data_IF_746454299548
#
_entry.id   IF_746454299548
#
_cell.length_a   1.000
_cell.length_b   1.000
_cell.length_c   1.000
_cell.angle_alpha   90.00
_cell.angle_beta   90.00
_cell.angle_gamma   90.00
#
_symmetry.space_group_name_H-M   'P 1'
#
loop_
_entity.id
_entity.type
_entity.pdbx_description
1 polymer ?
#
# COMPACT_ATOMS: atom_id res chain seq x y z
N UNK A 1 35.34 -4.73 -28.32
CA UNK A 1 34.82 -3.60 -28.18
C UNK A 1 33.53 -4.34 -27.26
N UNK A 2 33.06 -3.80 -26.48
CA UNK A 2 32.02 -4.34 -25.72
C UNK A 2 30.64 -3.63 -26.18
N UNK A 3 29.41 -4.39 -26.73
CA UNK A 3 28.05 -4.08 -26.56
C UNK A 3 27.70 -3.08 -25.16
N UNK A 4 28.05 -1.87 -25.17
CA UNK A 4 27.37 -1.24 -24.50
C UNK A 4 25.52 -1.35 -24.70
N UNK A 5 25.05 -2.49 -23.26
CA UNK A 5 23.70 -2.42 -23.60
C UNK A 5 22.72 -0.94 -23.22
N UNK A 6 22.34 -0.09 -24.66
CA UNK A 6 22.13 1.14 -24.28
C UNK A 6 20.44 0.90 -23.29
N UNK A 7 20.61 1.03 -21.72
CA UNK A 7 19.09 1.03 -21.23
C UNK A 7 18.11 2.16 -21.95
N UNK A 8 17.13 1.46 -21.40
CA UNK A 8 16.05 2.20 -22.04
C UNK A 8 16.04 3.66 -21.60
N UNK A 9 15.34 5.05 -21.68
CA UNK A 9 15.23 6.33 -20.90
C UNK A 9 14.35 5.77 -19.90
N UNK A 10 14.21 6.40 -18.74
CA UNK A 10 13.49 6.23 -17.56
C UNK A 10 11.89 6.26 -18.49
N UNK A 11 11.92 7.43 -19.25
CA UNK A 11 9.97 7.83 -19.42
C UNK A 11 9.94 6.45 -20.35
N UNK A 12 10.86 6.10 -21.11
CA UNK A 12 10.87 4.42 -21.95
C UNK A 12 10.50 3.40 -21.45
N UNK A 13 11.13 3.07 -20.06
CA UNK A 13 11.13 2.30 -18.96
C UNK A 13 9.61 2.46 -18.69
N UNK A 14 9.19 3.74 -18.09
CA UNK A 14 7.81 3.82 -17.49
C UNK A 14 6.56 3.41 -18.52
N UNK A 15 6.97 4.07 -19.29
CA UNK A 15 5.56 3.89 -20.70
C UNK A 15 5.57 2.39 -20.96
N UNK A 16 6.62 1.49 -20.74
CA UNK A 16 6.95 -0.10 -21.15
C UNK A 16 6.03 -0.34 -19.87
N UNK A 17 6.32 -0.04 -18.63
CA UNK A 17 5.02 -0.81 -17.57
C UNK A 17 3.70 -0.79 -17.67
N UNK A 18 3.79 0.62 -18.08
CA UNK A 18 1.99 0.84 -18.42
C UNK A 18 1.21 -0.01 -19.39
N UNK A 19 1.93 -0.45 -20.04
CA UNK A 19 1.54 -1.50 -21.04
C UNK A 19 1.45 -3.09 -20.62
N UNK A 20 2.11 -2.86 -20.05
CA UNK A 20 2.38 -4.52 -19.04
C UNK A 20 1.33 -4.57 -17.56
N UNK A 21 1.29 -3.49 -17.24
CA UNK A 21 0.39 -3.68 -15.90
C UNK A 21 1.71 -3.72 -14.26
N UNK A 22 3.20 -2.83 -14.88
CA UNK A 22 3.97 -2.70 -14.11
C UNK A 22 3.49 -1.61 -13.15
N UNK A 23 2.42 -0.17 -14.20
CA UNK A 23 2.05 0.64 -13.39
C UNK A 23 0.76 1.07 -13.74
N UNK A 24 0.23 1.51 -12.40
CA UNK A 24 -1.62 1.73 -12.75
C UNK A 24 -1.92 3.31 -12.45
N UNK A 25 -2.86 4.14 -12.76
CA UNK A 25 -3.09 4.75 -12.02
C UNK A 25 -4.14 4.61 -11.36
N UNK A 26 -4.29 5.47 -9.80
CA UNK A 26 -4.85 5.17 -8.81
C UNK A 26 -5.68 6.48 -8.08
N UNK A 27 -5.11 7.57 -8.73
CA UNK A 27 -5.57 8.72 -9.04
C UNK A 27 -5.35 9.91 -9.60
N UNK A 28 -6.13 10.91 -9.69
CA UNK A 28 -5.91 11.40 -11.18
C UNK A 28 -4.32 12.41 -11.08
N UNK A 29 -3.62 11.75 -12.02
CA UNK A 29 -2.09 12.69 -12.20
C UNK A 29 -1.77 11.68 -11.37
N UNK A 30 -1.56 10.61 -10.30
CA UNK A 30 -1.10 9.68 -9.41
C UNK A 30 -1.17 8.19 -10.14
N UNK A 31 0.32 7.60 -9.82
CA UNK A 31 0.39 6.17 -10.13
C UNK A 31 1.18 5.43 -9.33
N UNK A 32 0.91 4.35 -9.28
CA UNK A 32 1.50 3.20 -8.85
C UNK A 32 2.34 2.44 -9.69
N UNK A 33 3.23 1.64 -9.00
CA UNK A 33 4.39 1.17 -9.34
C UNK A 33 4.32 0.13 -8.71
N UNK A 34 4.02 -1.39 -9.07
CA UNK A 34 4.77 -2.53 -8.42
C UNK A 34 6.35 -2.38 -7.62
N UNK A 35 6.24 -2.89 -6.44
CA UNK A 35 7.77 -3.15 -6.04
C UNK A 35 8.78 -3.80 -6.92
N UNK A 36 8.64 -4.94 -7.11
CA UNK A 36 9.24 -5.62 -8.13
C UNK A 36 9.94 -4.80 -10.03
N UNK A 37 9.58 -3.77 -10.08
CA UNK A 37 9.55 -2.84 -11.21
C UNK A 37 10.38 -1.81 -10.71
N UNK A 38 10.22 -1.21 -9.07
CA UNK A 38 11.25 -1.01 -8.29
C UNK A 38 12.84 -0.92 -7.85
N UNK A 39 12.70 -2.13 -7.53
CA UNK A 39 13.75 -2.86 -7.18
C UNK A 39 14.44 -2.77 -8.93
N UNK A 40 13.89 -3.64 -10.12
CA UNK A 40 14.32 -3.20 -11.23
C UNK A 40 15.16 -1.99 -11.83
N UNK A 41 14.64 -1.05 -11.56
CA UNK A 41 14.80 0.52 -11.16
C UNK A 41 16.26 0.55 -10.77
N UNK A 42 15.97 0.28 -9.57
CA UNK A 42 17.28 0.21 -8.38
C UNK A 42 18.59 -0.32 -9.22
N UNK A 43 18.31 -1.34 -9.26
CA UNK A 43 19.52 -1.97 -10.21
C UNK A 43 20.05 -1.63 -11.60
N UNK A 44 19.02 -1.10 -12.53
CA UNK A 44 19.24 -0.74 -13.98
C UNK A 44 20.16 0.85 -13.83
N UNK A 45 19.86 1.70 -12.36
CA UNK A 45 20.23 2.84 -12.85
C UNK A 45 21.45 3.11 -11.51
N UNK A 46 21.72 1.70 -11.24
CA UNK A 46 23.07 1.31 -9.90
C UNK A 46 22.83 2.33 -8.42
N UNK A 47 21.27 2.89 -8.32
CA UNK A 47 20.93 2.88 -6.90
C UNK A 47 21.34 2.24 -6.21
N UNK A 48 22.43 2.35 -5.21
CA UNK A 48 22.44 1.98 -3.86
C UNK A 48 21.68 2.24 -2.74
N UNK A 49 20.80 1.63 -1.95
CA UNK A 49 20.22 1.33 -0.81
C UNK A 49 20.95 0.57 0.57
N UNK A 50 20.95 1.48 1.61
CA UNK A 50 21.11 1.02 2.92
C UNK A 50 19.49 1.44 3.71
N UNK A 51 19.21 0.17 4.96
CA UNK A 51 18.54 0.30 5.56
C UNK A 51 18.58 0.28 7.00
N UNK A 52 18.17 0.92 7.73
CA UNK A 52 17.77 0.96 9.65
C UNK A 52 16.68 1.25 10.20
N UNK A 53 16.77 0.30 10.86
CA UNK A 53 15.22 -0.50 11.68
C UNK A 53 15.21 0.74 13.02
N UNK A 54 14.42 1.50 12.59
CA UNK A 54 14.23 2.65 13.66
C UNK A 54 13.59 2.96 15.03
N UNK A 55 12.57 2.18 15.05
CA UNK A 55 11.96 1.20 15.88
C UNK A 55 10.85 0.08 15.69
N UNK A 56 10.44 0.09 16.56
CA UNK A 56 9.54 -1.70 16.58
C UNK A 56 8.73 -1.88 17.74
N UNK A 57 7.48 -2.44 17.43
CA UNK A 57 6.67 -2.54 18.47
C UNK A 57 5.93 -3.23 17.82
N UNK A 58 6.31 -5.19 17.74
CA UNK A 58 5.54 -6.46 16.72
C UNK A 58 4.48 -6.73 17.71
N UNK A 59 4.37 -6.51 19.23
CA UNK A 59 3.18 -6.62 19.82
C UNK A 59 1.92 -5.79 19.15
N UNK A 60 2.18 -4.26 19.30
CA UNK A 60 1.35 -3.37 18.41
C UNK A 60 1.20 -3.76 16.98
N UNK A 61 1.91 -4.22 16.43
CA UNK A 61 2.08 -4.78 14.77
C UNK A 61 2.80 -2.77 14.46
N UNK A 62 3.63 -2.17 14.63
CA UNK A 62 4.18 -1.14 14.35
C UNK A 62 5.87 -1.56 14.27
N UNK A 63 6.43 -0.85 13.00
CA UNK A 63 7.45 -0.36 13.01
C UNK A 63 7.79 0.90 11.87
N UNK A 64 9.03 1.50 12.29
CA UNK A 64 9.30 2.55 11.23
C UNK A 64 11.09 1.94 10.79
N UNK A 65 11.28 2.11 9.52
CA UNK A 65 12.37 2.25 8.54
C UNK A 65 13.22 3.08 8.38
N UNK A 66 14.09 3.82 8.53
CA UNK A 66 14.78 4.50 7.58
C UNK A 66 15.45 3.49 6.41
N UNK A 67 15.46 4.34 4.90
CA UNK A 67 16.21 4.49 3.99
C UNK A 67 16.93 5.39 3.62
N UNK A 68 18.48 4.55 3.10
CA UNK A 68 19.12 5.69 2.36
C UNK A 68 19.72 5.07 1.30
N UNK A 69 19.34 6.28 -0.06
CA UNK A 69 20.04 5.50 -1.18
C UNK A 69 21.12 6.55 -1.65
N UNK A 70 22.18 6.04 -2.51
CA UNK A 70 22.93 6.64 -3.17
C UNK A 70 22.55 6.80 -4.81
N UNK A 71 22.65 8.11 -5.38
CA UNK A 71 22.70 7.87 -7.06
C UNK A 71 23.27 9.51 -7.37
N UNK A 72 24.14 8.70 -7.88
CA UNK A 72 24.91 9.95 -8.58
C UNK A 72 25.79 10.87 -7.94
N UNK A 73 26.15 10.36 -6.74
CA UNK A 73 26.82 10.84 -5.75
C UNK A 73 26.06 11.53 -4.80
N UNK A 74 24.69 11.74 -4.55
CA UNK A 74 23.61 12.64 -4.30
C UNK A 74 23.36 11.43 -3.63
N UNK A 75 22.85 11.89 -2.28
CA UNK A 75 22.54 10.82 -0.90
C UNK A 75 21.31 11.51 -0.75
N UNK A 76 19.94 10.41 -0.50
CA UNK A 76 18.36 10.39 -0.47
C UNK A 76 18.63 9.69 1.03
N UNK A 77 17.66 10.42 1.88
CA UNK A 77 16.71 9.55 2.72
C UNK A 77 15.51 9.58 2.97
N UNK A 78 14.42 8.77 3.41
CA UNK A 78 13.17 8.30 3.98
C UNK A 78 12.55 7.47 5.04
N UNK A 79 11.36 7.86 5.60
CA UNK A 79 10.72 6.59 6.46
C UNK A 79 10.50 5.96 5.65
N UNK A 80 10.04 4.65 6.05
CA UNK A 80 8.79 3.69 5.38
C UNK A 80 8.29 3.64 7.60
N UNK A 81 6.99 3.77 7.38
CA UNK A 81 5.82 3.12 8.83
C UNK A 81 5.26 2.18 8.58
N UNK A 82 4.54 1.04 9.54
CA UNK A 82 3.44 0.58 9.42
C UNK A 82 2.99 0.73 10.85
N UNK A 83 1.73 0.44 10.76
CA UNK A 83 1.14 0.31 12.19
C UNK A 83 -0.46 -0.51 11.76
N UNK A 84 -1.43 -0.90 12.85
CA UNK A 84 -2.37 -1.32 12.22
C UNK A 84 -3.43 -0.53 11.78
N UNK A 85 -3.26 0.67 11.28
CA UNK A 85 -4.43 1.76 10.61
C UNK A 85 -3.74 1.76 9.63
N UNK A 86 -2.75 1.21 8.63
CA UNK A 86 -2.31 1.84 7.43
C UNK A 86 -1.81 0.24 7.03
N UNK A 87 -1.62 -0.97 7.43
CA UNK A 87 -1.47 -2.13 7.00
C UNK A 87 -2.09 -3.15 8.06
N UNK A 88 -2.66 -4.55 7.34
CA UNK A 88 -3.38 -5.60 7.15
C UNK A 88 -2.26 -7.00 7.47
N UNK A 89 -0.99 -6.81 6.96
CA UNK A 89 0.33 -8.00 7.03
C UNK A 89 0.70 -8.41 8.52
N UNK A 90 0.65 -9.50 8.33
CA UNK A 90 1.48 -10.60 9.90
C UNK A 90 2.83 -9.82 10.26
N UNK A 91 3.03 -9.37 9.09
CA UNK A 91 4.89 -9.12 8.88
C UNK A 91 5.32 -7.55 8.82
N UNK A 92 5.14 -6.48 9.93
CA UNK A 92 5.16 -5.26 10.09
C UNK A 92 6.39 -4.92 9.65
N UNK A 93 7.34 -5.08 9.94
CA UNK A 93 8.97 -4.33 9.79
C UNK A 93 9.21 -4.57 8.36
N UNK A 94 8.87 -5.81 7.60
CA UNK A 94 9.00 -6.10 6.01
C UNK A 94 8.08 -4.82 5.26
N UNK A 95 7.74 -4.59 5.66
CA UNK A 95 6.49 -3.85 5.14
C UNK A 95 6.93 -2.17 5.23
N UNK A 96 7.47 -1.86 6.42
CA UNK A 96 8.11 -0.65 6.72
C UNK A 96 8.88 -0.33 5.66
N UNK A 97 10.13 -2.10 5.44
CA UNK A 97 11.05 -1.77 5.04
C UNK A 97 10.80 -1.80 3.36
N UNK A 98 10.14 -2.24 2.76
CA UNK A 98 10.11 -1.84 1.22
C UNK A 98 9.03 -0.71 1.17
N UNK A 99 8.34 -0.13 2.14
CA UNK A 99 8.04 1.89 1.89
C UNK A 99 8.85 2.69 1.91
N UNK A 100 10.11 2.12 2.91
CA UNK A 100 11.16 3.10 2.89
C UNK A 100 12.26 2.74 1.55
N UNK A 101 12.58 1.68 1.43
CA UNK A 101 13.26 1.24 0.22
C UNK A 101 12.62 2.04 -1.03
N UNK A 102 11.03 1.66 -1.27
CA UNK A 102 10.84 2.00 -2.70
C UNK A 102 10.99 3.38 -2.92
N UNK A 103 10.34 4.33 -1.73
CA UNK A 103 9.81 5.35 -1.83
C UNK A 103 11.35 5.74 -1.84
N UNK A 104 12.62 5.83 -1.62
CA UNK A 104 13.85 6.58 -1.75
C UNK A 104 14.56 6.17 -3.16
N UNK A 105 14.21 5.34 -3.18
CA UNK A 105 14.39 4.88 -5.15
C UNK A 105 14.02 5.77 -5.54
N UNK A 106 12.31 5.94 -5.58
CA UNK A 106 11.66 6.54 -6.40
C UNK A 106 12.31 8.21 -6.09
N UNK A 107 12.18 9.06 -5.00
CA UNK A 107 12.82 10.21 -4.97
C UNK A 107 14.14 10.25 -5.67
N UNK A 108 15.48 9.61 -4.94
CA UNK A 108 16.25 9.28 -6.03
C UNK A 108 16.23 9.75 -7.56
N UNK A 109 14.96 9.10 -8.22
CA UNK A 109 14.84 9.22 -9.57
C UNK A 109 14.12 10.55 -10.09
N UNK A 110 13.72 10.89 -9.21
CA UNK A 110 12.62 12.33 -9.14
C UNK A 110 11.28 12.26 -9.27
N UNK A 111 11.16 11.04 -9.27
CA UNK A 111 9.51 10.63 -9.70
C UNK A 111 8.22 10.46 -8.57
N UNK A 112 9.06 10.52 -7.43
CA UNK A 112 8.23 10.49 -6.01
C UNK A 112 7.02 11.70 -5.64
N UNK A 113 6.29 11.36 -5.54
CA UNK A 113 4.66 12.66 -5.25
C UNK A 113 3.84 12.31 -6.93
N UNK A 114 4.40 11.70 -7.76
CA UNK A 114 3.35 11.50 -8.76
C UNK A 114 3.60 9.72 -9.29
N UNK A 115 4.64 9.04 -8.52
CA UNK A 115 4.78 7.86 -8.56
C UNK A 115 4.83 7.51 -6.94
N UNK A 116 4.30 6.18 -6.90
CA UNK A 116 4.29 5.57 -5.49
C UNK A 116 4.14 4.41 -5.32
N UNK A 117 5.35 3.40 -4.52
CA UNK A 117 4.88 2.36 -4.71
C UNK A 117 3.70 1.29 -4.15
N UNK A 118 3.37 -0.02 -4.72
CA UNK A 118 2.34 -0.12 -4.86
C UNK A 118 2.57 -0.43 -2.70
N UNK A 119 3.67 -1.09 -1.97
CA UNK A 119 3.87 -1.17 -0.72
C UNK A 119 3.17 0.29 0.13
N UNK A 120 3.17 1.34 -0.79
CA UNK A 120 2.22 2.76 0.10
C UNK A 120 1.11 2.88 0.27
N UNK A 121 0.25 2.32 -0.70
CA UNK A 121 -1.01 2.59 -1.19
C UNK A 121 -1.94 1.38 0.39
N UNK A 122 -1.52 0.87 0.51
CA UNK A 122 -1.98 0.01 1.29
C UNK A 122 -2.76 -0.99 1.34
N UNK A 123 -4.08 -2.05 1.79
CA UNK A 123 -4.52 -2.78 0.67
C UNK A 123 -4.93 -1.83 -0.47
N UNK A 124 -4.81 -2.57 -1.56
CA UNK A 124 -5.28 -1.97 -2.83
C UNK A 124 -6.52 -2.66 -2.81
N UNK A 125 -7.95 -2.10 -2.81
CA UNK A 125 -8.90 -2.62 -3.30
C UNK A 125 -8.36 -2.83 -4.55
N UNK A 126 -8.61 -4.12 -4.50
CA UNK A 126 -8.31 -4.28 -6.39
C UNK A 126 -9.77 -3.78 -7.23
N UNK A 127 -9.56 -2.69 -7.75
CA UNK A 127 -10.45 -2.54 -8.67
C UNK A 127 -10.11 -3.44 -10.20
N UNK A 128 -10.37 -5.04 -9.77
CA UNK A 128 -10.70 -5.38 -10.93
C UNK A 128 -12.34 -5.18 -11.28
N UNK A 129 -12.78 -4.04 -11.42
CA UNK A 129 -13.95 -3.71 -12.29
C UNK A 129 -14.10 -2.36 -12.47
N UNK A 130 -13.68 -1.92 -13.31
CA UNK A 130 -14.01 -0.67 -14.85
C UNK A 130 -15.44 -1.18 -14.82
N UNK A 131 -16.56 -0.71 -14.18
CA UNK A 131 -17.85 -0.59 -14.64
C UNK A 131 -18.88 -0.55 -13.42
N UNK A 132 -19.03 -1.21 -12.41
CA UNK A 132 -19.75 -1.33 -11.35
C UNK A 132 -19.45 -0.46 -10.54
N UNK A 133 -19.92 0.72 -9.74
CA UNK A 133 -20.35 1.36 -8.78
C UNK A 133 -20.41 0.53 -7.51
N UNK A 134 -19.82 -0.35 -7.17
CA UNK A 134 -20.04 -0.53 -5.98
C UNK A 134 -20.60 0.63 -4.73
N UNK A 135 -21.84 0.18 -4.06
CA UNK A 135 -22.36 0.79 -3.09
C UNK A 135 -21.70 0.86 -1.68
N UNK A 136 -21.53 1.72 -1.33
CA UNK A 136 -20.81 1.86 0.00
C UNK A 136 -20.93 1.06 1.09
N UNK A 137 -21.90 -0.29 1.43
CA UNK A 137 -21.95 -1.40 1.94
C UNK A 137 -21.37 -2.64 1.22
N UNK A 138 -21.34 -2.48 0.57
CA UNK A 138 -20.33 -3.39 -0.14
C UNK A 138 -18.93 -3.11 -0.24
N UNK A 139 -18.47 -2.03 0.10
CA UNK A 139 -17.19 -1.77 0.13
C UNK A 139 -16.55 -1.97 1.32
N UNK A 140 -17.55 -1.58 2.24
CA UNK A 140 -17.46 -2.15 3.56
C UNK A 140 -17.47 -4.03 4.05
N UNK A 141 -18.49 -4.68 3.32
CA UNK A 141 -17.92 -5.38 3.29
C UNK A 141 -16.76 -6.36 3.18
N UNK A 142 -16.57 -5.88 1.61
CA UNK A 142 -15.45 -6.19 1.92
C UNK A 142 -14.20 -5.77 2.25
N UNK A 143 -14.00 -4.69 3.09
CA UNK A 143 -13.09 -4.22 4.20
C UNK A 143 -12.98 -5.17 4.94
N UNK A 144 -14.51 -5.69 5.73
CA UNK A 144 -14.28 -6.61 7.23
C UNK A 144 -13.51 -7.46 6.50
N UNK A 145 -14.01 -8.53 5.34
CA UNK A 145 -12.99 -9.63 5.62
C UNK A 145 -12.11 -9.62 5.00
N UNK A 146 -10.78 -8.32 4.58
CA UNK A 146 -9.58 -8.33 4.76
C UNK A 146 -8.89 -8.02 5.73
N UNK A 147 -9.47 -7.45 6.78
CA UNK A 147 -9.21 -6.88 8.17
C UNK A 147 -8.48 -7.77 8.60
N UNK A 148 -7.29 -7.90 8.93
CA UNK A 148 -6.41 -9.22 9.91
C UNK A 148 -6.37 -8.51 11.01
N UNK A 149 -6.19 -7.04 11.78
CA UNK A 149 -6.16 -6.60 13.27
C UNK A 149 -7.37 -5.92 13.55
N UNK A 150 -7.89 -5.77 14.87
CA UNK A 150 -9.08 -5.28 15.71
C UNK A 150 -8.70 -3.80 15.46
N UNK A 151 -7.86 -3.68 15.69
CA UNK A 151 -7.53 -1.55 15.55
C UNK A 151 -8.22 -1.74 14.24
N UNK A 152 -7.81 -1.94 13.27
CA UNK A 152 -8.27 -1.77 11.76
C UNK A 152 -9.61 -1.81 11.87
N UNK A 153 -10.46 -3.10 12.32
CA UNK A 153 -11.39 -3.37 12.28
C UNK A 153 -12.38 -2.22 12.68
N UNK A 154 -11.79 -1.54 14.50
CA UNK A 154 -12.46 -0.81 14.89
C UNK A 154 -12.45 0.40 14.51
N UNK A 155 -11.22 1.22 14.06
CA UNK A 155 -11.03 2.16 12.79
C UNK A 155 -11.84 2.31 11.58
N UNK A 156 -12.13 1.05 10.74
CA UNK A 156 -13.24 1.07 9.75
C UNK A 156 -14.65 1.32 10.56
N UNK A 157 -14.64 0.84 11.61
CA UNK A 157 -16.33 1.09 12.24
C UNK A 157 -15.91 2.36 12.43
N UNK A 158 -15.55 3.18 13.48
CA UNK A 158 -15.41 4.25 13.67
C UNK A 158 -15.47 5.49 12.23
N UNK A 159 -14.58 4.83 11.47
CA UNK A 159 -14.81 6.21 9.93
C UNK A 159 -16.15 6.10 8.84
N UNK A 160 -17.44 4.38 9.37
CA UNK A 160 -18.27 4.73 8.74
C UNK A 160 -19.43 4.60 9.81
N UNK A 161 -19.25 5.45 10.97
CA UNK A 161 -20.43 5.22 12.11
C UNK A 161 -21.56 5.66 11.23
N UNK A 162 -21.88 6.49 10.81
CA UNK A 162 -22.83 8.06 10.19
C UNK A 162 -23.44 7.09 9.70
N UNK A 163 -22.81 6.59 8.63
CA UNK A 163 -23.30 5.90 7.41
C UNK A 163 -23.81 4.55 7.94
N UNK A 164 -23.56 3.28 8.83
CA UNK A 164 -23.68 2.34 9.56
C UNK A 164 -24.84 2.76 10.59
N UNK A 165 -24.88 3.85 10.90
CA UNK A 165 -25.89 3.96 12.28
C UNK A 165 -27.70 4.54 11.24
N UNK A 166 -27.40 4.88 9.86
CA UNK A 166 -28.13 5.16 9.04
C UNK A 166 -28.84 4.11 8.61
N UNK A 167 -27.58 3.13 8.32
CA UNK A 167 -27.82 1.77 7.58
C UNK A 167 -29.21 1.20 8.47
N UNK A 168 -28.62 1.01 9.97
CA UNK A 168 -29.37 0.30 10.79
C UNK A 168 -30.75 0.51 11.10
N UNK A 169 -31.37 1.79 10.32
CA UNK A 169 -32.14 2.60 10.67
C UNK A 169 -33.16 1.90 9.75
N UNK A 170 -32.44 1.45 8.35
CA UNK A 170 -33.65 0.89 7.54
C UNK A 170 -33.84 -0.65 7.50
N UNK A 171 -33.59 -0.95 8.17
CA UNK A 171 -33.71 -2.88 9.07
C UNK A 171 -33.62 -3.59 7.52
N UNK A 172 -32.97 -2.71 6.43
CA UNK A 172 -32.44 -3.57 5.66
C UNK A 172 -30.92 -5.36 5.98
N UNK A 173 -31.94 -5.56 4.65
CA UNK A 173 -31.10 -7.06 4.66
C UNK A 173 -29.38 -7.01 4.64
N UNK A 174 -28.73 -5.84 3.93
CA UNK A 174 -27.73 -5.18 3.85
C UNK A 174 -26.89 -4.96 4.97
N UNK A 175 -28.04 -4.26 5.95
CA UNK A 175 -28.19 -3.74 7.43
C UNK A 175 -27.31 -4.78 8.32
N UNK A 176 -28.33 -6.13 8.39
CA UNK A 176 -28.01 -6.85 8.64
C UNK A 176 -26.68 -7.71 8.16
N UNK A 177 -26.85 -8.36 7.04
CA UNK A 177 -24.67 -8.69 6.42
C UNK A 177 -23.89 -7.61 7.17
N UNK A 178 -24.04 -6.59 7.05
CA UNK A 178 -22.94 -5.84 7.65
C UNK A 178 -22.88 -5.76 9.14
N UNK A 179 -23.59 -5.11 10.32
CA UNK A 179 -23.54 -5.79 10.73
C UNK A 179 -23.40 -6.92 11.70
N UNK A 180 -23.25 -8.41 11.09
CA UNK A 180 -23.35 -9.25 11.53
C UNK A 180 -21.33 -9.94 10.78
N UNK A 181 -21.27 -8.84 9.75
CA UNK A 181 -19.85 -9.33 9.50
C UNK A 181 -18.93 -8.88 10.38
N UNK A 182 -19.27 -7.46 10.80
CA UNK A 182 -18.05 -6.87 11.93
C UNK A 182 -18.34 -7.48 13.19
N UNK A 183 -19.51 -8.30 13.74
CA UNK A 183 -19.56 -9.42 14.85
C UNK A 183 -18.30 -10.21 14.49
N UNK A 184 -18.71 -11.07 13.70
CA UNK A 184 -18.27 -12.26 13.30
C UNK A 184 -16.68 -12.09 13.11
N UNK A 185 -15.73 -10.65 12.34
CA UNK A 185 -14.69 -10.63 11.86
C UNK A 185 -14.20 -10.45 13.39
N UNK A 186 -14.97 -9.68 14.38
CA UNK A 186 -14.30 -9.23 15.98
C UNK A 186 -13.97 -10.64 16.66
N UNK A 187 -14.79 -11.39 16.45
CA UNK A 187 -15.18 -12.32 17.50
C UNK A 187 -13.85 -12.97 17.05
N UNK A 188 -13.25 -13.94 15.40
CA UNK A 188 -12.43 -14.15 14.65
C UNK A 188 -11.09 -13.43 14.90
N UNK A 189 -11.18 -12.37 15.59
CA UNK A 189 -9.79 -11.48 15.63
C UNK A 189 -9.28 -11.56 17.47
N UNK A 190 -10.58 -11.85 18.18
CA UNK A 190 -9.92 -12.12 19.55
C UNK A 190 -9.66 -13.29 19.79
N UNK A 191 -10.41 -14.23 18.78
CA UNK A 191 -10.39 -16.06 19.48
C UNK A 191 -8.79 -16.53 18.93
N UNK A 192 -7.91 -15.90 18.07
CA UNK A 192 -6.86 -16.43 17.90
C UNK A 192 -5.56 -15.67 17.94
#
# INVERSE_FOLDING_TARGET
MGNILKFPSLDQYLAGLRTTGGIWEFAKDKFAIKHLEVEKLAKQYNIITTIELVNCDLQKGCGVVKAEATYNGVKYQTLGEVSPLNNDWNYPISIAEKRAVDRVILKALGIHGKMYSQSELGPIQKNENVGVKLDQGSIILERIKNTSHQANLEQLERENKEYLTKLAQTKSEKAKEILKAFKDRKQQLIGG
#
